data_IF_532490834323
#
_entry.id   IF_532490834323
#
_cell.length_a   1.000
_cell.length_b   1.000
_cell.length_c   1.000
_cell.angle_alpha   90.00
_cell.angle_beta   90.00
_cell.angle_gamma   90.00
#
_symmetry.space_group_name_H-M   'P 1'
#
loop_
_entity.id
_entity.type
_entity.pdbx_description
1 polymer ?
#
# COMPACT_ATOMS: atom_id res chain seq x y z
N UNK A 1 -11.98 3.03 -16.62
CA UNK A 1 -13.40 3.49 -17.01
C UNK A 1 -14.76 4.06 -15.61
N UNK A 2 -14.79 5.69 -15.76
CA UNK A 2 -15.58 6.04 -14.61
C UNK A 2 -16.85 4.90 -14.66
N UNK A 3 -17.35 4.46 -15.95
CA UNK A 3 -18.65 4.00 -16.26
C UNK A 3 -18.86 2.60 -16.20
N UNK A 4 -17.74 1.94 -15.73
CA UNK A 4 -17.45 0.19 -15.91
C UNK A 4 -18.18 0.03 -14.97
N UNK A 5 -18.39 0.26 -13.80
CA UNK A 5 -19.30 -0.51 -12.55
C UNK A 5 -20.78 -0.02 -12.92
N UNK A 6 -21.17 0.29 -13.52
CA UNK A 6 -22.23 0.57 -14.05
C UNK A 6 -22.59 -0.30 -15.32
N UNK A 7 -22.16 -0.27 -16.14
CA UNK A 7 -22.02 -1.22 -17.81
C UNK A 7 -22.02 -2.80 -16.46
N UNK A 8 -21.01 -3.10 -15.87
CA UNK A 8 -20.96 -4.42 -15.35
C UNK A 8 -22.35 -4.78 -14.84
N UNK A 9 -23.44 -3.65 -13.75
CA UNK A 9 -24.29 -3.82 -13.22
C UNK A 9 -25.12 -5.04 -14.14
N UNK A 10 -25.53 -4.52 -15.50
CA UNK A 10 -26.57 -4.55 -16.65
C UNK A 10 -26.52 -6.37 -16.51
N UNK A 11 -24.78 -6.41 -16.90
CA UNK A 11 -24.80 -7.81 -17.25
C UNK A 11 -25.02 -8.94 -16.01
N UNK A 12 -24.52 -7.99 -15.22
CA UNK A 12 -24.69 -9.12 -14.23
C UNK A 12 -26.30 -9.42 -13.50
N UNK A 13 -27.01 -8.54 -13.49
CA UNK A 13 -28.69 -8.25 -13.81
C UNK A 13 -28.89 -9.80 -14.58
N UNK A 14 -28.84 -9.08 -15.52
CA UNK A 14 -29.21 -9.69 -16.92
C UNK A 14 -28.66 -11.19 -17.54
N UNK A 15 -27.44 -11.40 -16.69
CA UNK A 15 -26.56 -12.59 -16.55
C UNK A 15 -26.20 -12.97 -18.57
N UNK A 16 -25.94 -11.78 -18.93
CA UNK A 16 -25.55 -12.00 -20.35
C UNK A 16 -24.86 -10.57 -20.65
N UNK A 17 -23.95 -11.05 -21.83
CA UNK A 17 -23.20 -9.63 -22.41
C UNK A 17 -23.24 -9.83 -23.71
N UNK A 18 -22.90 -8.87 -24.69
CA UNK A 18 -22.92 -8.94 -26.39
C UNK A 18 -21.49 -8.99 -26.05
N UNK A 19 -20.89 -10.13 -27.00
CA UNK A 19 -19.37 -10.44 -27.67
C UNK A 19 -19.62 -9.38 -29.40
N UNK A 20 -18.74 -8.38 -29.33
CA UNK A 20 -18.79 -8.10 -30.34
C UNK A 20 -17.56 -8.71 -31.09
N UNK A 21 -16.49 -9.45 -31.19
CA UNK A 21 -15.78 -9.82 -31.82
C UNK A 21 -16.74 -11.19 -32.50
N UNK A 22 -17.42 -11.95 -31.71
CA UNK A 22 -18.69 -13.08 -32.27
C UNK A 22 -19.91 -12.59 -32.49
N UNK A 23 -20.05 -11.07 -32.64
CA UNK A 23 -21.66 -11.03 -32.89
C UNK A 23 -22.35 -11.73 -32.58
N UNK A 24 -22.38 -12.17 -31.42
CA UNK A 24 -23.94 -12.91 -30.42
C UNK A 24 -23.61 -12.39 -28.79
N UNK A 25 -24.80 -12.70 -28.56
CA UNK A 25 -25.15 -12.46 -27.11
C UNK A 25 -24.57 -13.61 -26.16
N UNK A 26 -23.51 -14.07 -25.44
CA UNK A 26 -23.71 -14.86 -24.68
C UNK A 26 -24.27 -14.95 -23.27
N UNK A 27 -25.02 -15.39 -23.39
CA UNK A 27 -25.72 -16.17 -21.95
C UNK A 27 -25.29 -16.97 -21.30
N UNK A 28 -25.24 -16.56 -19.57
CA UNK A 28 -25.00 -17.46 -18.78
C UNK A 28 -26.37 -18.68 -18.57
N UNK A 29 -25.62 -19.78 -18.49
CA UNK A 29 -26.64 -21.45 -17.90
C UNK A 29 -26.43 -21.36 -16.61
N UNK A 30 -25.43 -20.59 -15.60
CA UNK A 30 -26.31 -21.09 -14.41
C UNK A 30 -25.79 -19.43 -13.83
N UNK A 31 -25.83 -18.93 -12.84
CA UNK A 31 -25.60 -17.89 -11.94
C UNK A 31 -24.23 -18.21 -11.43
N UNK A 32 -23.01 -17.44 -12.01
CA UNK A 32 -22.15 -17.19 -11.02
C UNK A 32 -21.75 -17.08 -9.69
N UNK A 33 -21.14 -17.10 -8.92
CA UNK A 33 -20.59 -16.17 -7.63
C UNK A 33 -19.64 -15.29 -8.15
N UNK A 34 -20.19 -13.94 -7.72
CA UNK A 34 -18.93 -12.92 -8.15
C UNK A 34 -18.63 -12.30 -7.19
N UNK A 35 -17.45 -12.29 -7.00
CA UNK A 35 -16.23 -11.65 -5.88
C UNK A 35 -15.70 -9.97 -7.01
N UNK A 36 -15.52 -9.51 -6.44
CA UNK A 36 -15.18 -8.14 -6.53
C UNK A 36 -14.26 -7.57 -5.90
N UNK A 37 -13.10 -6.64 -5.92
CA UNK A 37 -12.39 -6.33 -5.06
C UNK A 37 -12.36 -4.89 -5.65
N UNK A 38 -11.46 -4.02 -4.47
CA UNK A 38 -11.84 -2.52 -4.76
C UNK A 38 -10.37 -1.89 -3.72
N UNK A 39 -9.06 -1.34 -4.49
CA UNK A 39 -8.16 -0.59 -3.67
C UNK A 39 -8.80 0.58 -2.97
N UNK A 40 -10.23 1.01 -3.68
CA UNK A 40 -11.02 2.16 -2.50
C UNK A 40 -9.87 3.74 -3.17
N UNK A 41 -9.73 3.49 -4.70
CA UNK A 41 -9.18 4.94 -5.02
C UNK A 41 -9.96 6.00 -5.79
N UNK A 42 -11.27 5.17 -5.87
CA UNK A 42 -12.17 5.79 -6.10
C UNK A 42 -13.75 5.07 -5.58
N UNK A 43 -14.58 6.17 -5.18
CA UNK A 43 -15.64 5.44 -4.57
C UNK A 43 -16.89 5.14 -5.49
N UNK A 44 -17.47 3.38 -5.30
CA UNK A 44 -17.99 2.60 -5.85
C UNK A 44 -19.77 3.75 -5.85
N UNK A 45 -20.12 3.50 -7.22
CA UNK A 45 -22.01 3.78 -7.11
C UNK A 45 -22.64 3.23 -5.95
N UNK A 46 -23.35 4.22 -5.80
CA UNK A 46 -24.58 3.28 -4.29
C UNK A 46 -25.61 2.13 -4.98
N UNK A 47 -25.68 2.79 -6.51
CA UNK A 47 -26.45 1.55 -6.97
C UNK A 47 -25.50 -0.18 -6.90
N UNK A 48 -24.32 0.32 -7.18
CA UNK A 48 -23.49 -1.09 -7.49
C UNK A 48 -23.39 -1.49 -5.65
N UNK A 49 -23.38 -0.75 -4.71
CA UNK A 49 -22.95 -1.30 -3.61
C UNK A 49 -24.02 -1.99 -3.09
N UNK A 50 -25.45 -1.52 -3.12
CA UNK A 50 -26.90 -1.99 -2.89
C UNK A 50 -27.03 -3.43 -3.50
N UNK A 51 -26.18 -3.53 -4.36
CA UNK A 51 -26.25 -5.03 -5.33
C UNK A 51 -25.24 -6.26 -4.19
N UNK A 52 -24.59 -6.02 -3.69
CA UNK A 52 -23.56 -6.46 -2.76
C UNK A 52 -23.19 -6.46 -1.57
N UNK A 53 -22.73 -7.93 -0.92
CA UNK A 53 -22.36 -7.98 0.05
C UNK A 53 -20.85 -7.27 0.36
N UNK A 54 -20.95 -5.79 1.50
CA UNK A 54 -19.25 -5.38 1.39
C UNK A 54 -19.18 -5.74 2.57
N UNK A 55 -17.65 -6.08 2.06
CA UNK A 55 -16.52 -6.63 3.27
C UNK A 55 -15.08 -5.64 3.46
N UNK A 56 -15.05 -5.14 4.18
CA UNK A 56 -14.16 -4.41 4.42
C UNK A 56 -12.85 -5.12 4.77
N UNK A 57 -11.96 -5.40 4.42
CA UNK A 57 -10.50 -5.67 4.24
C UNK A 57 -9.68 -4.30 5.12
N UNK A 58 -9.14 -4.81 6.07
CA UNK A 58 -8.61 -3.71 6.94
C UNK A 58 -7.10 -4.11 6.70
N UNK A 59 -5.83 -2.80 6.70
CA UNK A 59 -4.51 -2.92 6.57
C UNK A 59 -4.14 -3.91 7.63
N UNK A 60 -3.34 -5.24 7.24
CA UNK A 60 -3.04 -6.01 7.81
C UNK A 60 -1.95 -5.39 9.33
N UNK A 61 -2.31 -5.71 10.34
CA UNK A 61 -1.12 -5.71 11.73
C UNK A 61 -0.17 -6.06 11.63
N UNK A 62 0.82 -5.54 12.22
CA UNK A 62 2.16 -6.36 12.16
C UNK A 62 2.73 -7.52 11.78
N UNK A 63 2.17 -8.57 12.91
CA UNK A 63 2.07 -9.41 13.56
C UNK A 63 1.42 -10.40 11.83
N UNK A 64 0.53 -9.92 11.35
CA UNK A 64 0.47 -10.73 9.84
C UNK A 64 0.97 -10.02 8.85
N UNK A 65 1.53 -8.92 8.72
CA UNK A 65 2.53 -8.17 7.75
C UNK A 65 3.92 -8.99 8.14
N UNK A 66 4.32 -9.24 9.19
CA UNK A 66 5.58 -9.93 9.42
C UNK A 66 5.47 -11.66 8.55
N UNK A 67 4.09 -12.06 8.69
CA UNK A 67 4.19 -13.20 8.17
C UNK A 67 3.85 -13.11 6.70
N UNK A 68 3.15 -12.37 6.05
CA UNK A 68 3.25 -12.15 4.59
C UNK A 68 4.78 -12.49 4.25
N UNK A 69 5.47 -11.00 4.74
CA UNK A 69 7.42 -10.86 4.16
C UNK A 69 7.85 -11.78 4.34
N UNK A 70 7.57 -12.97 5.71
CA UNK A 70 8.34 -14.04 5.63
C UNK A 70 8.13 -15.05 4.06
N UNK A 71 6.99 -15.00 3.57
CA UNK A 71 6.72 -15.59 2.70
C UNK A 71 7.38 -14.90 1.70
N UNK A 72 7.49 -13.96 1.47
CA UNK A 72 8.17 -13.46 -0.43
C UNK A 72 9.23 -13.32 0.47
N UNK A 73 10.33 -12.83 1.39
CA UNK A 73 11.58 -13.14 1.48
C UNK A 73 12.02 -14.04 2.82
N UNK A 74 12.16 -15.34 2.86
CA UNK A 74 12.05 -16.25 3.79
C UNK A 74 13.44 -15.99 4.66
N UNK A 75 14.34 -15.39 3.99
CA UNK A 75 16.13 -15.53 4.15
C UNK A 75 16.36 -14.39 5.10
N UNK A 76 15.32 -13.07 5.04
CA UNK A 76 15.27 -12.13 6.01
C UNK A 76 15.60 -11.82 7.22
N UNK A 77 16.60 -10.90 7.33
CA UNK A 77 17.40 -11.04 9.16
C UNK A 77 16.48 -10.42 9.68
N UNK A 78 16.19 -10.93 11.13
CA UNK A 78 15.25 -10.85 11.94
C UNK A 78 15.08 -9.38 12.20
N UNK A 79 16.25 -8.88 12.57
CA UNK A 79 16.92 -7.45 12.84
C UNK A 79 16.30 -6.35 11.70
N UNK A 80 16.67 -7.27 10.81
CA UNK A 80 16.38 -6.25 9.41
C UNK A 80 15.38 -5.60 9.21
N UNK A 81 14.18 -6.63 9.37
CA UNK A 81 12.67 -7.28 9.18
C UNK A 81 12.32 -5.74 10.18
N UNK A 82 12.93 -6.23 11.69
CA UNK A 82 11.94 -5.24 12.50
C UNK A 82 12.26 -3.72 12.41
N UNK A 83 13.55 -3.25 12.17
CA UNK A 83 14.24 -2.04 11.87
C UNK A 83 12.92 -1.66 10.89
N UNK A 84 13.11 -2.42 9.64
CA UNK A 84 12.24 -1.57 8.37
C UNK A 84 10.84 -1.34 8.44
N UNK A 85 9.83 -2.40 9.68
CA UNK A 85 8.63 -2.26 9.85
C UNK A 85 8.87 -1.37 10.60
N UNK A 86 9.18 -0.93 11.73
CA UNK A 86 9.44 0.51 12.71
C UNK A 86 9.23 1.38 11.65
N UNK A 87 9.95 1.56 10.58
CA UNK A 87 10.21 2.46 9.54
C UNK A 87 9.15 2.86 9.01
N UNK A 88 8.58 1.74 8.47
CA UNK A 88 7.01 1.69 7.42
C UNK A 88 6.27 2.06 8.58
N UNK A 89 5.97 1.47 9.43
CA UNK A 89 4.55 1.82 10.42
C UNK A 89 4.83 3.91 10.72
N UNK A 90 5.92 3.96 10.87
CA UNK A 90 6.05 5.73 11.36
C UNK A 90 5.81 5.88 10.57
N UNK A 91 6.33 5.63 9.12
CA UNK A 91 5.78 6.52 7.78
C UNK A 91 4.09 6.94 7.43
N UNK A 92 3.61 5.27 7.59
CA UNK A 92 1.95 5.16 7.80
C UNK A 92 1.50 6.57 8.96
N UNK A 93 2.19 6.64 10.09
CA UNK A 93 0.93 7.12 11.25
C UNK A 93 1.94 8.97 11.05
N UNK A 94 2.39 9.34 9.58
CA UNK A 94 2.52 10.68 9.26
C UNK A 94 0.92 11.16 9.08
N UNK A 95 0.48 12.33 9.46
CA UNK A 95 -0.32 13.34 9.46
C UNK A 95 0.00 13.94 7.90
N UNK A 96 -1.26 13.74 6.91
CA UNK A 96 -1.28 14.31 5.17
C UNK A 96 -0.65 13.94 4.70
N UNK A 97 0.34 12.70 5.03
CA UNK A 97 0.07 11.54 3.46
C UNK A 97 -0.83 11.50 2.97
N UNK A 98 -0.45 11.78 1.55
CA UNK A 98 -1.82 11.43 0.23
C UNK A 98 -1.84 10.17 0.11
N UNK A 99 -0.62 9.35 0.24
CA UNK A 99 -0.80 7.51 -0.02
C UNK A 99 -0.14 7.02 1.07
N UNK A 100 -0.64 6.69 1.61
CA UNK A 100 0.16 5.54 2.70
C UNK A 100 0.53 4.09 2.03
N UNK A 101 2.07 4.05 2.04
CA UNK A 101 2.87 3.14 1.53
C UNK A 101 2.04 1.90 2.01
N UNK A 102 1.71 0.94 1.00
CA UNK A 102 1.01 -0.64 0.91
C UNK A 102 1.94 -1.23 1.09
N UNK A 103 1.34 -2.85 1.88
CA UNK A 103 2.16 -4.08 1.65
C UNK A 103 2.80 -4.39 -0.20
N UNK A 104 2.66 -4.17 -1.08
CA UNK A 104 3.15 -3.87 -1.62
C UNK A 104 4.80 -3.38 -2.01
N UNK A 105 4.34 -2.19 -1.61
CA UNK A 105 5.51 -1.18 -1.72
C UNK A 105 6.84 -1.61 -0.82
N UNK A 106 5.85 -2.09 0.47
CA UNK A 106 7.01 -2.60 1.13
C UNK A 106 7.54 -4.06 1.31
N UNK A 107 7.02 -5.05 0.94
CA UNK A 107 7.77 -6.02 0.43
C UNK A 107 8.78 -5.64 -0.74
N UNK A 108 8.58 -4.67 -1.61
CA UNK A 108 9.29 -4.31 -3.12
C UNK A 108 10.61 -3.74 -2.33
N UNK A 109 10.24 -2.26 -1.29
CA UNK A 109 11.56 -1.81 -0.73
C UNK A 109 12.54 -3.06 0.15
N UNK A 110 11.83 -3.88 0.76
CA UNK A 110 12.76 -4.87 1.02
C UNK A 110 13.71 -6.04 0.42
N UNK A 111 12.72 -6.47 -0.61
CA UNK A 111 13.41 -6.93 -2.00
C UNK A 111 14.24 -6.17 -2.45
N UNK A 112 14.64 -5.01 -2.64
CA UNK A 112 15.64 -3.91 -2.96
C UNK A 112 16.81 -3.48 -2.06
N UNK A 113 16.17 -3.59 -0.74
CA UNK A 113 17.48 -3.33 0.56
C UNK A 113 17.90 -4.72 0.47
N UNK A 114 17.43 -5.95 0.29
CA UNK A 114 18.38 -7.09 0.53
C UNK A 114 19.20 -7.16 -0.69
N UNK A 115 18.64 -7.04 -1.76
CA UNK A 115 19.89 -7.14 -3.36
C UNK A 115 20.62 -5.90 -3.57
N UNK A 116 20.36 -5.01 -3.06
CA UNK A 116 21.72 -4.20 -2.72
C UNK A 116 22.53 -4.19 -1.69
N UNK A 117 22.59 -4.91 -1.36
CA UNK A 117 23.22 -5.70 0.39
C UNK A 117 23.89 -4.11 0.70
N UNK A 118 22.52 -3.35 1.50
CA UNK A 118 22.29 -2.12 2.10
C UNK A 118 22.67 -2.08 3.25
N UNK A 119 23.65 -2.01 3.91
CA UNK A 119 24.21 -2.54 5.50
C UNK A 119 22.93 -1.77 6.31
N UNK A 120 22.72 -2.88 6.95
CA UNK A 120 21.99 -2.99 7.71
C UNK A 120 21.99 -1.68 9.12
N UNK A 121 23.21 -1.39 9.25
CA UNK A 121 23.42 -0.02 9.84
C UNK A 121 22.90 1.05 9.64
N UNK A 122 22.44 1.41 8.08
CA UNK A 122 22.25 2.41 7.06
C UNK A 122 20.59 2.47 7.84
N UNK A 123 20.11 1.35 8.09
CA UNK A 123 18.72 1.15 7.89
C UNK A 123 18.26 1.27 9.81
N UNK A 124 19.52 1.01 10.55
CA UNK A 124 19.30 1.18 12.01
C UNK A 124 19.51 2.34 12.52
N UNK A 125 20.46 3.09 11.67
CA UNK A 125 20.87 4.49 12.09
C UNK A 125 19.62 5.40 12.17
N UNK A 126 19.06 5.19 13.82
CA UNK A 126 18.06 5.82 14.15
C UNK A 126 18.19 7.43 13.82
N UNK A 127 19.27 8.03 13.47
CA UNK A 127 19.51 9.46 13.59
C UNK A 127 18.83 10.02 12.24
N UNK A 128 17.49 10.42 12.48
CA UNK A 128 17.22 11.27 12.06
C UNK A 128 16.86 11.93 10.47
N UNK A 129 16.36 10.50 10.29
CA UNK A 129 16.36 10.21 8.77
C UNK A 129 14.96 9.92 8.57
N UNK A 130 13.47 10.49 8.53
CA UNK A 130 12.22 10.19 8.50
C UNK A 130 12.33 9.42 7.10
N UNK A 131 13.16 10.15 6.38
CA UNK A 131 13.22 9.42 4.61
C UNK A 131 14.37 7.93 4.31
N UNK A 132 13.78 6.75 4.61
CA UNK A 132 14.44 6.04 4.54
C UNK A 132 15.41 5.54 3.02
N UNK A 133 16.62 5.31 3.18
CA UNK A 133 17.23 4.58 2.47
C UNK A 133 16.33 4.13 0.90
N UNK A 134 16.75 4.15 -0.56
CA UNK A 134 15.45 3.28 -1.83
C UNK A 134 14.05 4.05 -1.05
N UNK A 135 13.68 5.20 -0.82
CA UNK A 135 12.09 5.63 -0.27
C UNK A 135 11.11 5.14 -1.71
N UNK A 136 11.82 5.82 -2.34
CA UNK A 136 10.38 5.44 -4.12
C UNK A 136 10.71 4.54 -4.34
N UNK A 137 10.55 3.18 -3.38
CA UNK A 137 10.07 1.81 -3.20
C UNK A 137 8.84 2.02 -2.61
N UNK A 138 8.61 2.67 -1.25
CA UNK A 138 7.62 3.10 -0.32
C UNK A 138 6.84 4.52 -1.09
N UNK A 139 7.73 5.43 -1.47
CA UNK A 139 7.02 6.74 -1.66
C UNK A 139 6.00 6.78 -3.03
N UNK A 140 5.47 7.04 -3.59
CA UNK A 140 4.79 6.94 -4.85
C UNK A 140 4.32 8.32 -5.31
N UNK A 141 4.28 8.95 -4.73
CA UNK A 141 4.09 10.74 -4.53
C UNK A 141 5.01 11.50 -4.26
N UNK A 142 5.21 12.60 -5.14
CA UNK A 142 6.37 13.64 -4.87
C UNK A 142 6.18 14.43 -3.72
N UNK A 143 4.87 15.34 -2.96
CA UNK A 143 4.35 15.68 -2.40
C UNK A 143 4.71 15.06 -0.69
N UNK A 144 4.39 13.58 -0.70
CA UNK A 144 5.01 12.87 0.12
C UNK A 144 6.67 12.79 0.67
N UNK A 145 7.04 12.49 -0.09
CA UNK A 145 8.34 13.10 -0.15
C UNK A 145 8.74 14.01 0.62
N UNK A 146 8.39 15.50 0.03
CA UNK A 146 8.79 16.44 0.58
C UNK A 146 8.38 16.79 1.96
N UNK A 147 7.14 15.96 1.77
CA UNK A 147 6.14 16.28 3.22
C UNK A 147 7.27 15.32 4.45
N UNK A 148 7.79 14.46 4.00
CA UNK A 148 8.75 13.84 4.93
C UNK A 148 10.42 14.45 5.48
N UNK A 149 10.72 14.93 4.49
CA UNK A 149 12.00 15.61 4.34
C UNK A 149 11.93 16.59 5.19
N UNK A 150 10.93 17.63 5.09
CA UNK A 150 10.41 18.75 5.83
C UNK A 150 10.07 18.60 7.61
N UNK A 151 9.52 17.26 7.76
CA UNK A 151 9.73 16.92 9.24
C UNK A 151 11.10 15.93 9.91
N UNK A 152 12.11 15.68 8.74
CA UNK A 152 13.35 15.31 9.39
C UNK A 152 14.33 16.00 9.27
N UNK A 153 13.73 17.41 8.96
CA UNK A 153 14.67 18.86 9.08
C UNK A 153 13.94 19.58 10.19
N UNK A 154 13.29 19.38 10.54
CA UNK A 154 12.44 19.80 12.00
C UNK A 154 12.78 19.20 13.02
N UNK A 155 13.09 18.03 13.08
CA UNK A 155 13.35 17.14 14.08
C UNK A 155 14.57 17.38 14.47
N UNK A 156 15.81 17.70 13.59
CA UNK A 156 17.05 17.97 13.49
C UNK A 156 17.33 19.13 14.27
N UNK A 157 16.44 20.16 13.78
CA UNK A 157 16.50 21.52 14.27
C UNK A 157 16.46 21.25 15.85
N UNK A 158 15.44 20.53 16.45
CA UNK A 158 14.80 20.80 17.92
C UNK A 158 16.08 19.64 18.29
N UNK A 159 16.35 18.38 17.92
CA UNK A 159 17.54 17.21 18.94
C UNK A 159 18.93 18.34 18.79
N UNK A 160 19.00 19.23 17.78
CA UNK A 160 20.39 19.80 17.98
C UNK A 160 20.51 21.21 18.66
N UNK A 161 18.85 22.23 19.43
CA UNK A 161 18.88 23.07 20.06
C UNK A 161 18.30 22.31 21.40
N UNK A 162 18.58 21.35 21.60
CA UNK A 162 18.31 20.55 23.03
C UNK A 162 19.80 20.44 23.42
N UNK A 163 20.45 20.32 22.93
CA UNK A 163 22.04 19.86 22.50
C UNK A 163 22.63 21.35 23.30
N UNK A 164 22.45 22.33 22.43
CA UNK A 164 22.93 23.55 23.30
C UNK A 164 22.44 24.08 24.96
N UNK A 165 21.14 23.55 25.39
CA UNK A 165 20.82 24.48 26.83
C UNK A 165 21.49 23.10 27.74
N UNK A 166 22.53 22.52 27.60
CA UNK A 166 23.07 22.48 28.81
C UNK A 166 23.87 22.85 29.53
#
# INVERSE_FOLDING_TARGET
DIEFPNDLLQELDRMEFYCYELDQTIKAKHRPLVIITSNNEKDLPDAFLRRCFFHHIAFPDRDVLEKIISVHIPKIKKKLLKDAMDIFFDIRKVPGLKKKPSTSELIDWLKLIVSDDIAQEVIASKNSNLVPPLYGALLKNEQDVELLQRLAFMTRRESNLSLIHI
#
